data_IF_647787846683
#
_entry.id   IF_647787846683
#
_cell.length_a   1.000
_cell.length_b   1.000
_cell.length_c   1.000
_cell.angle_alpha   90.00
_cell.angle_beta   90.00
_cell.angle_gamma   90.00
#
_symmetry.space_group_name_H-M   'P 1'
#
loop_
_entity.id
_entity.type
_entity.pdbx_description
1 polymer ?
#
# COMPACT_ATOMS: atom_id res chain seq x y z
N UNK A 1 -37.97 44.75 41.84
CA UNK A 1 -37.67 44.28 40.48
C UNK A 1 -36.15 43.92 40.57
N UNK A 2 -36.16 42.00 40.49
CA UNK A 2 -34.91 41.47 40.61
C UNK A 2 -34.71 40.45 39.56
N UNK A 3 -34.23 40.88 38.26
CA UNK A 3 -34.30 40.53 37.04
C UNK A 3 -33.72 39.09 37.22
N UNK A 4 -34.45 37.79 36.22
CA UNK A 4 -34.06 36.54 36.09
C UNK A 4 -33.14 36.51 34.44
N UNK A 5 -31.74 36.70 35.09
CA UNK A 5 -30.86 36.09 34.04
C UNK A 5 -31.25 34.48 33.55
N UNK A 6 -31.79 34.21 32.46
CA UNK A 6 -31.98 33.27 31.52
C UNK A 6 -30.42 32.65 31.21
N UNK A 7 -30.05 31.76 31.22
CA UNK A 7 -28.76 31.11 31.16
C UNK A 7 -28.92 30.33 29.20
N UNK A 8 -28.95 30.86 28.25
CA UNK A 8 -29.18 29.97 27.45
C UNK A 8 -28.23 29.22 26.89
N UNK A 9 -28.39 28.30 27.27
CA UNK A 9 -27.16 27.29 26.66
C UNK A 9 -27.13 27.08 25.45
N UNK A 10 -26.12 27.78 24.74
CA UNK A 10 -25.88 27.40 23.31
C UNK A 10 -25.28 26.45 22.93
N UNK A 11 -25.60 25.38 22.64
CA UNK A 11 -24.99 23.98 22.04
C UNK A 11 -24.35 24.27 20.73
N UNK A 12 -23.11 24.33 20.66
CA UNK A 12 -22.24 24.75 19.34
C UNK A 12 -21.85 22.92 19.09
N UNK A 13 -22.75 22.79 17.95
CA UNK A 13 -22.67 21.53 17.19
C UNK A 13 -21.43 21.91 16.05
N UNK A 14 -20.41 21.48 16.41
CA UNK A 14 -18.74 21.00 16.38
C UNK A 14 -19.41 19.80 14.99
N UNK A 15 -19.43 20.53 13.65
CA UNK A 15 -19.18 19.56 12.58
C UNK A 15 -17.70 19.50 12.22
N UNK A 16 -16.90 17.93 12.70
CA UNK A 16 -15.95 17.93 12.05
C UNK A 16 -15.80 17.42 10.34
N UNK A 17 -15.02 18.17 10.14
CA UNK A 17 -15.17 17.63 8.66
C UNK A 17 -14.51 16.22 8.34
N UNK A 18 -14.69 15.69 7.34
CA UNK A 18 -14.66 14.44 7.14
C UNK A 18 -13.38 14.70 6.28
N UNK A 19 -12.26 14.57 6.68
CA UNK A 19 -10.94 14.57 5.64
C UNK A 19 -11.16 13.41 4.77
N UNK A 20 -11.17 13.35 3.47
CA UNK A 20 -10.98 12.27 2.44
C UNK A 20 -9.80 11.98 2.43
N UNK A 21 -9.48 10.87 2.50
CA UNK A 21 -7.89 10.40 1.97
C UNK A 21 -7.63 10.89 0.27
N UNK A 22 -7.30 11.73 0.01
CA UNK A 22 -7.12 11.21 -1.55
C UNK A 22 -5.54 10.71 -2.41
N UNK A 23 -5.88 9.72 -3.26
CA UNK A 23 -4.76 9.15 -3.56
C UNK A 23 -3.54 9.91 -3.95
N UNK A 24 -2.28 9.72 -3.47
CA UNK A 24 -1.36 10.31 -3.43
C UNK A 24 -0.03 9.68 -4.50
N UNK A 25 0.25 10.05 -5.91
CA UNK A 25 0.91 9.60 -6.91
C UNK A 25 2.26 10.29 -6.61
N UNK A 26 3.24 9.35 -6.36
CA UNK A 26 4.60 9.96 -6.68
C UNK A 26 5.63 8.94 -7.67
N UNK A 27 6.29 9.23 -8.03
CA UNK A 27 7.32 9.44 -9.00
C UNK A 27 8.27 8.27 -8.38
N UNK A 28 8.35 6.97 -8.90
CA UNK A 28 9.16 6.60 -8.71
C UNK A 28 10.58 6.70 -9.26
N UNK A 29 11.85 6.69 -9.44
CA UNK A 29 13.01 7.22 -10.41
C UNK A 29 13.32 6.29 -11.61
N UNK A 30 13.85 6.97 -13.10
CA UNK A 30 13.46 6.19 -13.77
C UNK A 30 14.25 4.73 -13.79
N UNK A 31 13.92 3.92 -14.20
CA UNK A 31 14.49 2.24 -14.33
C UNK A 31 14.73 2.02 -15.54
N UNK A 32 16.37 1.59 -15.52
CA UNK A 32 16.64 1.05 -16.78
C UNK A 32 16.71 -0.34 -16.59
N UNK A 33 15.55 -1.01 -17.53
CA UNK A 33 15.83 -2.63 -17.66
C UNK A 33 16.16 -3.31 -18.86
N UNK A 34 17.54 -3.75 -18.67
CA UNK A 34 18.71 -4.22 -20.14
C UNK A 34 17.98 -5.28 -20.65
N UNK A 35 17.83 -5.74 -22.03
CA UNK A 35 17.59 -6.57 -22.72
C UNK A 35 18.22 -8.33 -22.02
N UNK A 36 18.92 -7.64 -21.40
CA UNK A 36 19.76 -9.44 -20.23
C UNK A 36 18.59 -9.36 -19.08
N UNK A 37 18.18 -8.34 -18.61
CA UNK A 37 17.53 -8.47 -17.52
C UNK A 37 16.48 -9.57 -16.98
N UNK A 38 16.72 -10.73 -16.15
CA UNK A 38 15.84 -11.80 -16.07
C UNK A 38 14.96 -11.99 -15.26
N UNK A 39 13.82 -11.64 -15.64
CA UNK A 39 12.77 -11.83 -14.49
C UNK A 39 12.65 -12.80 -13.43
N UNK A 40 13.08 -13.93 -14.12
CA UNK A 40 12.97 -15.39 -13.18
C UNK A 40 14.00 -15.14 -12.23
N UNK A 41 15.43 -14.59 -12.02
CA UNK A 41 16.19 -14.27 -10.90
C UNK A 41 15.66 -13.68 -9.76
N UNK A 42 14.25 -12.81 -10.19
CA UNK A 42 13.63 -12.08 -8.88
C UNK A 42 13.63 -12.19 -7.41
N UNK A 43 13.94 -11.53 -6.63
CA UNK A 43 14.18 -11.97 -5.24
C UNK A 43 15.23 -12.94 -4.86
N UNK A 44 15.96 -13.09 -5.77
CA UNK A 44 17.05 -14.13 -5.11
C UNK A 44 18.40 -13.57 -4.84
N UNK A 45 19.16 -14.19 -4.33
CA UNK A 45 20.40 -13.89 -4.12
C UNK A 45 21.48 -14.23 -5.38
N UNK A 46 22.59 -13.81 -5.68
CA UNK A 46 23.88 -14.87 -6.41
C UNK A 46 23.91 -16.47 -5.90
N UNK A 47 24.02 -17.35 -6.71
CA UNK A 47 23.92 -17.63 -7.99
C UNK A 47 22.57 -17.47 -8.78
N UNK A 48 21.36 -17.08 -7.89
CA UNK A 48 19.87 -17.57 -8.27
C UNK A 48 19.45 -16.60 -8.89
N UNK A 49 20.40 -15.46 -9.13
CA UNK A 49 19.54 -14.27 -9.84
C UNK A 49 19.38 -13.87 -10.75
N UNK A 50 20.06 -14.94 -11.42
CA UNK A 50 20.14 -15.06 -13.19
C UNK A 50 20.14 -16.43 -13.23
N UNK A 51 18.80 -16.87 -13.33
CA UNK A 51 18.91 -18.23 -13.36
C UNK A 51 18.47 -18.58 -15.15
N UNK A 52 19.27 -19.78 -15.19
CA UNK A 52 19.31 -20.54 -16.53
C UNK A 52 19.24 -21.79 -16.79
N UNK A 53 18.17 -22.29 -16.36
CA UNK A 53 17.86 -23.78 -16.62
C UNK A 53 17.93 -24.33 -17.86
N UNK A 54 17.44 -23.35 -18.43
CA UNK A 54 17.12 -23.83 -20.45
C UNK A 54 19.04 -23.64 -20.95
N UNK A 55 19.64 -23.13 -20.12
CA UNK A 55 21.20 -23.01 -21.10
C UNK A 55 21.09 -21.40 -21.67
N UNK A 56 22.51 -21.48 -22.43
CA UNK A 56 22.35 -20.08 -23.29
C UNK A 56 22.52 -18.84 -22.20
N UNK A 57 22.89 -18.64 -20.90
CA UNK A 57 23.50 -17.56 -20.51
C UNK A 57 22.21 -17.17 -19.57
N UNK A 58 22.27 -16.74 -18.35
CA UNK A 58 21.00 -16.25 -17.26
C UNK A 58 21.30 -14.62 -17.66
N UNK A 59 22.21 -13.94 -18.32
CA UNK A 59 21.75 -12.77 -18.54
C UNK A 59 22.28 -11.57 -17.12
N UNK A 60 21.33 -10.62 -16.69
CA UNK A 60 21.90 -9.71 -16.05
C UNK A 60 20.64 -9.96 -14.23
N UNK A 61 21.19 -9.47 -13.69
CA UNK A 61 19.92 -9.29 -12.29
C UNK A 61 18.75 -8.32 -12.93
N UNK A 62 17.57 -8.89 -12.60
CA UNK A 62 16.71 -8.02 -13.03
C UNK A 62 16.12 -6.83 -12.11
N UNK A 63 16.32 -5.41 -12.35
CA UNK A 63 16.09 -4.14 -10.93
C UNK A 63 15.12 -4.31 -10.48
N UNK A 64 14.71 -3.53 -9.47
CA UNK A 64 13.55 -3.20 -8.42
C UNK A 64 13.32 -2.17 -8.12
N UNK A 65 12.09 -1.59 -7.53
CA UNK A 65 11.45 -0.56 -7.16
C UNK A 65 10.87 -1.16 -5.89
N UNK A 66 11.38 0.14 -4.27
CA UNK A 66 10.74 -0.62 -3.54
C UNK A 66 9.48 0.25 -3.61
N UNK A 67 8.58 -0.35 -2.70
CA UNK A 67 7.17 0.10 -3.03
C UNK A 67 6.66 1.20 -2.08
N UNK A 68 7.25 0.90 -1.08
CA UNK A 68 7.19 2.19 0.21
C UNK A 68 5.55 2.54 0.51
N UNK A 69 4.59 1.15 0.55
CA UNK A 69 3.40 0.99 0.95
C UNK A 69 2.61 2.04 -0.07
N UNK A 70 2.74 1.83 -1.44
CA UNK A 70 2.25 2.13 -2.72
C UNK A 70 0.99 0.70 -2.67
N UNK A 71 0.20 1.17 -3.26
CA UNK A 71 -1.71 0.31 -3.45
C UNK A 71 -1.88 -0.52 -4.65
N UNK A 72 -1.09 0.50 -5.44
CA UNK A 72 -1.18 0.01 -6.73
C UNK A 72 0.22 1.14 -7.58
N UNK A 73 0.75 0.30 -9.08
CA UNK A 73 1.32 0.97 -9.80
C UNK A 73 1.15 0.97 -10.86
N UNK A 74 1.30 2.16 -11.74
CA UNK A 74 0.88 2.38 -13.18
C UNK A 74 2.55 2.53 -13.82
N UNK A 75 2.77 2.65 -15.02
CA UNK A 75 3.74 2.76 -15.84
C UNK A 75 3.63 4.23 -16.85
N UNK A 76 3.90 5.51 -16.73
CA UNK A 76 3.93 6.66 -17.36
C UNK A 76 4.43 6.19 -18.59
N UNK A 77 5.51 6.87 -19.17
CA UNK A 77 6.38 6.21 -20.24
C UNK A 77 7.28 5.02 -20.31
N UNK A 78 7.26 4.14 -21.15
CA UNK A 78 8.30 3.39 -20.99
C UNK A 78 8.68 3.49 -22.60
N UNK A 79 10.00 3.35 -22.64
CA UNK A 79 10.91 3.52 -24.29
C UNK A 79 11.82 3.17 -24.83
N UNK A 80 12.38 2.93 -25.38
CA UNK A 80 13.42 1.99 -25.82
C UNK A 80 12.98 0.81 -26.68
N UNK A 81 13.88 -0.35 -26.83
CA UNK A 81 13.98 -1.66 -27.62
C UNK A 81 15.22 -2.64 -26.88
N UNK A 82 14.41 -3.80 -27.14
CA UNK A 82 15.17 -4.99 -27.09
C UNK A 82 15.41 -5.63 -28.08
N UNK A 83 16.39 -6.67 -28.40
CA UNK A 83 16.75 -7.37 -29.27
C UNK A 83 16.93 -8.96 -28.59
N UNK A 84 15.83 -9.91 -28.77
CA UNK A 84 16.36 -11.43 -28.30
C UNK A 84 16.54 -12.16 -29.45
N UNK A 85 17.67 -12.90 -29.51
CA UNK A 85 18.42 -13.65 -30.50
C UNK A 85 19.34 -13.15 -31.62
N UNK A 86 20.32 -11.73 -31.30
CA UNK A 86 20.80 -10.71 -32.18
C UNK A 86 20.57 -10.59 -33.21
N UNK A 87 19.31 -10.79 -33.96
CA UNK A 87 19.13 -10.40 -35.15
C UNK A 87 19.04 -8.78 -35.26
N UNK A 88 19.28 -7.95 -35.23
CA UNK A 88 18.70 -6.42 -35.31
C UNK A 88 17.50 -6.44 -35.35
N UNK A 89 16.21 -7.14 -34.79
CA UNK A 89 15.17 -7.23 -34.80
C UNK A 89 14.51 -6.22 -33.62
N UNK A 90 14.30 -4.55 -33.44
CA UNK A 90 14.33 -4.21 -32.03
C UNK A 90 12.79 -4.72 -31.82
N UNK A 91 12.69 -5.08 -30.85
CA UNK A 91 11.27 -5.33 -30.26
C UNK A 91 11.03 -3.74 -29.33
N UNK A 92 9.46 -2.81 -29.16
CA UNK A 92 9.09 -2.65 -28.13
C UNK A 92 8.91 -2.92 -27.10
N UNK A 93 8.57 -2.48 -25.85
CA UNK A 93 7.89 -2.81 -24.74
C UNK A 93 6.76 -3.94 -24.35
N UNK A 94 6.05 -3.94 -26.01
CA UNK A 94 4.80 -4.12 -25.67
C UNK A 94 5.48 -5.96 -26.65
N UNK A 95 6.70 -5.82 -26.74
CA UNK A 95 7.14 -7.10 -27.61
C UNK A 95 6.56 -7.20 -29.15
N UNK A 96 6.84 -8.91 -29.87
CA UNK A 96 6.92 -8.82 -30.75
C UNK A 96 5.38 -9.73 -31.11
N UNK A 97 4.17 -10.03 -31.73
CA UNK A 97 3.80 -10.87 -31.84
C UNK A 97 3.53 -12.06 -32.19
N UNK A 98 4.63 -11.71 -33.39
CA UNK A 98 4.82 -12.90 -34.18
C UNK A 98 4.82 -14.34 -33.86
N UNK A 99 5.62 -14.79 -32.23
CA UNK A 99 6.32 -15.72 -31.42
C UNK A 99 5.16 -15.82 -30.32
N UNK A 100 4.73 -16.86 -30.07
CA UNK A 100 4.31 -17.51 -28.75
C UNK A 100 4.77 -17.33 -27.88
N UNK A 101 5.13 -17.12 -26.53
CA UNK A 101 5.70 -17.82 -25.52
C UNK A 101 5.05 -18.37 -24.54
N UNK A 102 5.50 -19.65 -23.95
CA UNK A 102 4.57 -20.34 -22.81
C UNK A 102 6.41 -20.83 -21.96
N UNK A 103 6.73 -19.69 -21.48
CA UNK A 103 7.60 -20.01 -19.97
C UNK A 103 7.03 -20.59 -18.83
N UNK A 104 7.93 -21.81 -18.63
CA UNK A 104 7.73 -22.21 -17.40
C UNK A 104 8.09 -21.96 -16.08
N UNK A 105 7.37 -21.75 -14.88
CA UNK A 105 8.03 -21.38 -13.68
C UNK A 105 9.29 -21.90 -13.47
N UNK A 106 9.99 -21.07 -12.27
CA UNK A 106 10.79 -21.41 -12.20
C UNK A 106 11.45 -21.09 -10.71
N UNK A 107 12.15 -21.87 -9.71
CA UNK A 107 12.32 -21.40 -8.24
C UNK A 107 11.57 -20.72 -7.63
N UNK A 108 10.15 -20.84 -7.49
CA UNK A 108 9.32 -19.77 -6.91
C UNK A 108 8.33 -18.62 -7.95
N UNK A 109 9.29 -18.64 -8.86
CA UNK A 109 8.59 -17.45 -9.72
C UNK A 109 7.97 -18.06 -10.52
N UNK A 110 6.70 -17.36 -11.00
CA UNK A 110 5.71 -18.07 -12.06
C UNK A 110 6.03 -17.88 -13.54
N UNK A 111 6.22 -18.99 -14.20
CA UNK A 111 5.87 -18.28 -15.76
C UNK A 111 4.80 -17.84 -16.43
N UNK A 112 4.51 -17.65 -17.67
CA UNK A 112 3.76 -16.62 -18.25
C UNK A 112 3.34 -17.23 -19.21
N UNK A 113 2.00 -17.06 -19.81
CA UNK A 113 1.89 -17.13 -21.65
C UNK A 113 1.31 -15.90 -22.29
N UNK A 114 2.23 -15.87 -23.37
CA UNK A 114 1.95 -14.55 -24.14
C UNK A 114 1.93 -14.84 -25.45
N UNK A 115 1.06 -14.52 -26.45
CA UNK A 115 1.07 -14.28 -28.06
C UNK A 115 1.96 -14.17 -28.10
N UNK A 116 3.11 -13.16 -27.74
CA UNK A 116 4.20 -12.67 -27.83
C UNK A 116 5.56 -12.56 -27.19
N UNK A 117 6.86 -12.34 -28.03
CA UNK A 117 7.86 -12.51 -27.06
C UNK A 117 8.67 -11.29 -26.86
N UNK A 118 9.82 -11.11 -25.92
CA UNK A 118 10.23 -9.72 -25.03
C UNK A 118 9.40 -8.62 -24.71
N UNK A 119 8.12 -8.92 -24.23
CA UNK A 119 7.19 -8.10 -23.65
C UNK A 119 7.91 -7.62 -22.36
N UNK A 120 8.26 -6.15 -22.11
CA UNK A 120 8.29 -5.80 -20.51
C UNK A 120 7.37 -6.63 -19.72
N UNK A 121 8.21 -6.95 -18.39
CA UNK A 121 7.68 -8.03 -17.33
C UNK A 121 8.08 -7.31 -16.29
N UNK A 122 6.72 -7.25 -15.43
CA UNK A 122 6.69 -7.45 -14.08
C UNK A 122 6.49 -8.42 -12.90
N UNK A 123 7.67 -8.88 -11.78
CA UNK A 123 6.88 -9.31 -10.64
C UNK A 123 6.49 -8.95 -9.20
N UNK A 124 5.83 -8.89 -8.50
CA UNK A 124 5.62 -8.55 -7.30
C UNK A 124 6.40 -9.36 -6.40
N UNK A 125 7.37 -8.88 -5.25
CA UNK A 125 8.17 -10.05 -4.34
C UNK A 125 8.02 -9.24 -2.95
N UNK A 126 7.81 -10.21 -2.03
CA UNK A 126 7.82 -10.10 -0.43
C UNK A 126 9.34 -9.67 -0.24
N UNK A 127 9.41 -10.08 1.45
CA UNK A 127 10.48 -9.30 1.99
C UNK A 127 11.39 -10.77 2.24
N UNK A 128 10.85 -11.74 1.89
CA UNK A 128 11.15 -13.44 1.76
C UNK A 128 11.60 -13.92 0.36
N UNK A 129 12.65 -14.25 0.25
CA UNK A 129 13.13 -15.18 -0.71
C UNK A 129 12.40 -16.16 -2.17
N UNK A 130 11.76 -15.86 -3.08
CA UNK A 130 10.71 -16.82 -3.28
C UNK A 130 11.34 -18.71 -3.30
N UNK A 131 9.93 -19.04 -2.95
CA UNK A 131 10.56 -20.56 -3.19
C UNK A 131 9.56 -21.52 -3.75
N UNK A 132 9.59 -22.46 -4.71
CA UNK A 132 8.30 -23.41 -4.50
C UNK A 132 7.57 -24.05 -3.75
N UNK A 133 6.55 -24.09 -4.04
CA UNK A 133 5.72 -24.02 -5.61
C UNK A 133 5.35 -22.90 -5.70
N UNK A 134 5.89 -22.36 -7.07
CA UNK A 134 5.72 -21.08 -7.90
C UNK A 134 4.54 -20.40 -8.29
N UNK A 135 3.52 -19.83 -7.94
CA UNK A 135 2.05 -19.55 -8.06
C UNK A 135 1.73 -19.71 -9.67
N UNK A 136 0.43 -20.34 -10.12
CA UNK A 136 -0.23 -20.38 -11.29
C UNK A 136 0.26 -18.96 -12.03
N UNK A 137 0.68 -19.85 -13.60
CA UNK A 137 0.82 -18.78 -14.65
C UNK A 137 -0.48 -18.26 -15.20
N UNK A 138 0.34 -16.50 -15.12
CA UNK A 138 -1.04 -15.97 -15.91
C UNK A 138 -0.70 -16.29 -17.40
N UNK A 139 -1.99 -16.15 -18.20
CA UNK A 139 -2.23 -16.28 -19.95
C UNK A 139 -2.77 -15.15 -20.00
N UNK A 140 -1.90 -14.20 -21.22
CA UNK A 140 -2.01 -13.12 -21.81
C UNK A 140 -2.02 -13.18 -23.53
N UNK A 141 -2.29 -14.01 -23.51
CA UNK A 141 -2.78 -14.65 -25.21
C UNK A 141 -4.08 -14.18 -25.30
N UNK A 142 -4.24 -13.20 -26.57
CA UNK A 142 -5.18 -12.12 -26.83
C UNK A 142 -5.68 -11.46 -25.58
N UNK A 143 -4.80 -11.24 -24.38
CA UNK A 143 -5.25 -10.76 -22.95
C UNK A 143 -4.41 -9.72 -22.15
N UNK A 144 -3.78 -9.13 -23.19
CA UNK A 144 -2.65 -7.95 -22.79
C UNK A 144 -3.34 -6.43 -22.84
N UNK A 145 -4.66 -6.46 -23.52
CA UNK A 145 -5.56 -4.76 -22.89
C UNK A 145 -6.40 -5.06 -21.88
N UNK A 146 -6.00 -4.83 -21.25
CA UNK A 146 -6.74 -4.54 -19.39
C UNK A 146 -6.56 -3.28 -18.67
N UNK A 147 -7.56 -3.13 -18.05
CA UNK A 147 -7.80 -1.63 -17.75
C UNK A 147 -7.11 -1.85 -16.03
N UNK A 148 -6.91 -2.93 -15.17
CA UNK A 148 -6.48 -3.19 -13.94
C UNK A 148 -6.17 -4.66 -13.86
N UNK A 149 -5.04 -4.99 -13.39
CA UNK A 149 -4.67 -6.43 -12.90
C UNK A 149 -4.07 -6.43 -11.47
N UNK A 150 -4.61 -7.92 -10.85
CA UNK A 150 -4.26 -7.60 -9.32
C UNK A 150 -3.19 -9.15 -9.69
N UNK A 151 -1.90 -8.44 -9.88
CA UNK A 151 -1.21 -10.07 -9.76
C UNK A 151 -0.47 -11.01 -8.33
N UNK A 152 -0.60 -11.91 -8.29
CA UNK A 152 -0.28 -12.80 -6.83
C UNK A 152 1.32 -12.38 -6.67
N UNK A 153 1.87 -12.06 -5.45
CA UNK A 153 3.46 -12.58 -4.82
C UNK A 153 4.31 -13.59 -5.84
N UNK A 154 5.02 -12.75 -6.58
CA UNK A 154 5.84 -13.74 -7.05
C UNK A 154 5.42 -14.73 -8.09
N UNK A 155 4.37 -13.27 -9.07
CA UNK A 155 3.42 -14.33 -10.36
C UNK A 155 4.09 -13.03 -11.49
N UNK A 156 4.68 -13.47 -12.81
CA UNK A 156 4.73 -12.58 -13.54
C UNK A 156 3.43 -11.99 -13.84
N UNK A 157 3.51 -10.70 -14.51
CA UNK A 157 2.82 -10.28 -15.39
C UNK A 157 2.92 -9.45 -16.48
N UNK A 158 2.55 -9.48 -17.48
CA UNK A 158 2.47 -8.42 -18.49
C UNK A 158 2.85 -7.12 -18.18
N UNK A 159 3.74 -5.95 -18.66
CA UNK A 159 3.45 -4.76 -18.37
C UNK A 159 3.24 -3.84 -19.80
N UNK A 160 3.94 -4.69 -20.74
CA UNK A 160 4.40 -3.93 -22.18
C UNK A 160 4.56 -2.31 -21.60
N UNK A 161 3.79 -1.30 -22.39
CA UNK A 161 4.02 -0.04 -22.84
C UNK A 161 3.33 0.35 -21.43
N UNK A 162 2.94 -0.01 -20.04
CA UNK A 162 1.40 0.24 -19.44
C UNK A 162 0.31 0.70 -19.94
N UNK A 163 0.27 0.57 -21.24
CA UNK A 163 -1.19 1.01 -21.93
C UNK A 163 -1.95 -0.09 -22.15
N UNK A 164 -3.48 0.30 -22.59
CA UNK A 164 -4.27 -1.22 -22.87
C UNK A 164 -4.20 -1.46 -24.21
N UNK A 165 -3.05 -0.85 -25.06
CA UNK A 165 -2.51 -1.03 -26.31
C UNK A 165 -1.08 -0.30 -26.79
N UNK A 166 -0.88 -1.01 -28.01
CA UNK A 166 0.73 -0.58 -28.19
C UNK A 166 0.49 1.19 -28.80
N UNK A 167 1.29 2.15 -28.03
CA UNK A 167 1.57 3.45 -28.12
C UNK A 167 0.16 4.13 -28.11
N UNK A 168 -0.75 3.11 -27.48
CA UNK A 168 -2.38 4.16 -27.29
C UNK A 168 -3.46 3.44 -26.24
N UNK A 169 -4.19 4.16 -26.28
CA UNK A 169 -5.16 3.75 -25.16
C UNK A 169 -4.80 4.29 -24.07
N UNK A 170 -5.72 3.39 -22.86
CA UNK A 170 -5.51 3.78 -21.37
C UNK A 170 -4.54 3.05 -20.41
N UNK A 171 -3.72 3.98 -19.67
CA UNK A 171 -2.62 3.69 -18.61
C UNK A 171 -3.58 2.51 -18.05
N UNK A 172 -2.58 1.84 -17.77
CA UNK A 172 -3.24 0.38 -16.59
C UNK A 172 -2.81 -0.05 -15.42
N UNK A 173 -3.44 -0.31 -14.23
CA UNK A 173 -3.14 -0.27 -13.13
C UNK A 173 -2.85 -1.44 -12.77
N UNK A 174 -1.75 -1.64 -12.24
CA UNK A 174 -1.42 -3.13 -11.48
C UNK A 174 -1.47 -2.76 -10.28
N UNK A 175 -2.67 -3.50 -9.25
CA UNK A 175 -2.41 -3.49 -7.87
C UNK A 175 -1.82 -4.48 -7.19
N UNK A 176 -1.17 -3.52 -6.09
CA UNK A 176 0.28 -4.39 -5.38
C UNK A 176 -0.44 -5.11 -4.33
N UNK A 177 -0.29 -6.54 -4.56
CA UNK A 177 -0.57 -7.59 -3.36
C UNK A 177 -0.02 -7.15 -1.94
N UNK A 178 -0.37 -7.91 -1.05
CA UNK A 178 -0.72 -7.97 0.38
C UNK A 178 0.79 -8.72 0.75
N UNK A 179 2.05 -7.83 1.10
CA UNK A 179 3.15 -8.46 1.35
C UNK A 179 4.35 -8.57 0.36
N UNK A 180 3.63 -7.81 -0.29
CA UNK A 180 4.48 -7.11 -1.78
C UNK A 180 5.92 -6.18 -1.18
N UNK A 181 6.96 -6.10 -1.26
CA UNK A 181 7.73 -4.81 -1.00
C UNK A 181 8.54 -4.67 -2.10
N UNK A 182 8.81 -5.18 -3.03
CA UNK A 182 9.60 -4.64 -4.15
C UNK A 182 9.07 -5.19 -5.63
N UNK A 183 8.82 -4.44 -6.46
CA UNK A 183 8.58 -4.48 -8.10
C UNK A 183 10.00 -5.12 -8.88
N UNK A 184 10.09 -5.93 -9.61
CA UNK A 184 10.91 -6.28 -10.29
C UNK A 184 10.51 -6.07 -11.87
N UNK A 185 11.44 -5.39 -12.40
CA UNK A 185 10.94 -5.20 -13.53
C UNK A 185 12.02 -6.33 -14.94
N UNK A 186 11.89 -6.62 -15.83
CA UNK A 186 12.65 -7.69 -16.56
C UNK A 186 11.99 -8.45 -17.90
N UNK A 187 12.90 -9.08 -18.16
CA UNK A 187 12.46 -9.66 -20.06
C UNK A 187 12.39 -11.19 -19.34
N UNK A 188 11.26 -12.34 -19.58
CA UNK A 188 11.08 -13.61 -19.90
C UNK A 188 12.21 -14.31 -21.04
N UNK A 189 12.75 -14.91 -20.91
CA UNK A 189 13.62 -15.32 -22.20
C UNK A 189 13.74 -16.93 -22.13
N UNK A 190 13.81 -18.14 -23.48
CA UNK A 190 14.36 -19.32 -23.16
C UNK A 190 14.31 -19.83 -24.81
N UNK A 191 15.27 -20.38 -24.96
CA UNK A 191 15.56 -21.60 -26.18
C UNK A 191 14.36 -22.52 -26.66
N UNK A 192 13.06 -22.14 -25.94
CA UNK A 192 11.98 -22.93 -26.24
C UNK A 192 10.65 -22.10 -26.10
N UNK A 193 9.64 -22.09 -27.24
CA UNK A 193 8.86 -21.28 -27.04
C UNK A 193 7.37 -22.10 -26.49
N UNK A 194 7.63 -23.05 -26.32
CA UNK A 194 6.71 -24.09 -25.93
C UNK A 194 7.05 -24.65 -24.21
N UNK A 195 6.39 -24.33 -23.55
CA UNK A 195 6.73 -24.45 -21.78
C UNK A 195 8.09 -24.82 -21.36
N UNK A 196 8.54 -23.73 -22.11
CA UNK A 196 10.51 -23.56 -22.12
C UNK A 196 10.84 -23.20 -20.53
N UNK A 197 11.90 -23.82 -20.59
CA UNK A 197 12.53 -23.01 -19.21
C UNK A 197 13.31 -22.06 -19.65
N UNK A 198 13.98 -21.01 -18.66
CA UNK A 198 14.10 -19.58 -18.32
C UNK A 198 15.58 -19.97 -18.83
N UNK A 199 15.84 -18.81 -19.93
CA UNK A 199 17.82 -19.44 -20.24
C UNK A 199 17.71 -17.97 -21.55
N UNK A 200 18.64 -18.59 -22.30
CA UNK A 200 18.49 -17.40 -23.76
C UNK A 200 19.07 -16.28 -23.80
N UNK A 201 19.46 -15.53 -22.48
CA UNK A 201 19.75 -14.19 -22.50
C UNK A 201 20.74 -13.54 -22.69
N UNK A 202 21.56 -14.42 -23.37
CA UNK A 202 23.69 -14.63 -23.69
C UNK A 202 23.93 -13.68 -25.18
N UNK A 203 22.41 -13.36 -25.95
CA UNK A 203 22.19 -13.03 -27.19
C UNK A 203 21.82 -11.49 -27.02
N UNK A 204 20.71 -11.35 -25.90
CA UNK A 204 20.10 -10.34 -25.89
C UNK A 204 20.97 -8.85 -25.43
N UNK A 205 20.21 -7.89 -26.33
CA UNK A 205 20.70 -6.96 -26.27
C UNK A 205 19.73 -5.47 -26.17
N UNK A 206 20.13 -4.20 -26.18
CA UNK A 206 19.43 -3.10 -26.04
C UNK A 206 18.72 -3.20 -24.30
N UNK A 207 18.07 -1.86 -24.18
CA UNK A 207 17.44 -1.67 -22.96
C UNK A 207 15.98 -1.16 -22.87
N UNK A 208 14.94 -1.23 -22.35
CA UNK A 208 14.26 -0.26 -22.22
C UNK A 208 14.59 0.95 -20.74
N UNK A 209 13.58 2.00 -21.03
CA UNK A 209 13.76 3.35 -19.64
C UNK A 209 12.38 3.20 -19.27
N UNK A 210 11.94 2.70 -18.39
CA UNK A 210 10.51 2.52 -17.70
C UNK A 210 10.84 3.79 -16.51
N UNK A 211 9.38 4.95 -16.75
CA UNK A 211 8.60 5.63 -15.69
C UNK A 211 8.10 4.92 -15.08
N UNK A 212 8.43 4.65 -13.56
CA UNK A 212 7.51 3.69 -12.54
C UNK A 212 6.34 4.76 -11.55
N UNK A 213 5.52 4.89 -11.65
CA UNK A 213 4.84 5.50 -10.73
C UNK A 213 3.88 4.76 -9.62
N UNK A 214 3.84 5.32 -8.51
CA UNK A 214 3.76 4.32 -7.65
C UNK A 214 2.69 5.26 -6.96
N UNK A 215 1.37 4.33 -6.57
CA UNK A 215 0.49 5.40 -5.74
C UNK A 215 -0.23 4.77 -4.81
N UNK A 216 -0.55 5.44 -3.47
CA UNK A 216 -0.62 5.32 -2.25
C UNK A 216 -1.74 6.09 -1.81
N UNK A 217 -2.75 4.89 -1.07
CA UNK A 217 -3.77 5.81 -0.85
C UNK A 217 -3.52 6.56 0.85
N UNK A 218 -3.31 7.25 0.88
CA UNK A 218 -2.98 7.95 2.69
C UNK A 218 -4.11 7.18 3.11
N UNK A 219 -4.14 6.73 4.75
CA UNK A 219 -5.00 5.95 5.44
C UNK A 219 -5.90 7.49 5.79
N UNK A 220 -6.89 6.60 5.75
CA UNK A 220 -8.35 7.59 6.05
C UNK A 220 -8.51 8.43 7.69
N UNK A 221 -8.34 9.55 8.01
CA UNK A 221 -8.29 10.45 9.11
C UNK A 221 -8.69 9.44 10.22
N UNK A 222 -8.94 8.54 10.39
CA UNK A 222 -9.22 7.40 11.51
C UNK A 222 -8.25 7.00 12.46
N UNK A 223 -7.39 6.88 12.27
CA UNK A 223 -6.47 7.42 13.65
C UNK A 223 -6.36 9.49 14.23
N UNK A 224 -6.40 10.57 13.33
CA UNK A 224 -7.33 11.39 14.22
C UNK A 224 -8.39 11.17 14.64
N UNK A 225 -9.78 10.60 13.66
CA UNK A 225 -10.74 10.40 14.81
C UNK A 225 -11.26 9.56 16.00
N UNK A 226 -9.99 8.43 15.93
CA UNK A 226 -9.64 7.92 17.33
C UNK A 226 -9.25 8.77 17.85
N UNK A 227 -8.03 9.50 17.61
CA UNK A 227 -7.42 10.66 18.94
C UNK A 227 -8.51 11.60 19.46
N UNK A 228 -9.37 11.86 18.50
CA UNK A 228 -10.15 13.10 18.67
C UNK A 228 -11.67 12.14 19.78
N UNK A 229 -12.08 11.01 19.62
CA UNK A 229 -12.86 10.30 20.22
C UNK A 229 -11.98 9.62 21.48
N UNK A 230 -11.38 9.64 21.75
CA UNK A 230 -10.39 9.50 23.09
C UNK A 230 -10.47 10.85 23.92
N UNK A 231 -10.01 12.38 23.17
CA UNK A 231 -10.10 12.98 23.56
C UNK A 231 -11.56 14.01 24.23
N UNK A 232 -12.75 13.59 23.07
CA UNK A 232 -13.73 14.20 23.62
C UNK A 232 -14.33 13.01 24.52
N UNK A 233 -14.24 11.91 25.16
CA UNK A 233 -14.41 11.32 26.19
C UNK A 233 -13.42 11.67 27.67
N UNK A 234 -11.94 11.90 27.49
CA UNK A 234 -11.33 12.46 28.53
C UNK A 234 -12.18 14.13 28.80
N UNK A 235 -12.83 14.92 27.93
CA UNK A 235 -13.13 16.05 28.29
C UNK A 235 -14.50 15.61 28.58
N UNK A 236 -15.83 14.89 28.40
CA UNK A 236 -16.91 14.62 28.93
C UNK A 236 -16.86 14.53 30.16
N UNK A 237 -15.08 13.29 30.92
CA UNK A 237 -15.26 13.09 32.02
C UNK A 237 -14.90 13.93 33.06
N UNK A 238 -14.02 15.10 32.86
CA UNK A 238 -13.54 16.25 33.36
C UNK A 238 -14.52 16.93 33.56
N UNK A 239 -15.57 17.31 32.39
CA UNK A 239 -17.02 18.11 32.70
C UNK A 239 -18.35 17.58 34.09
N UNK A 240 -18.19 16.20 33.88
CA UNK A 240 -18.95 15.57 35.14
C UNK A 240 -18.29 15.87 35.88
N UNK A 241 -17.09 15.59 36.48
CA UNK A 241 -16.44 16.10 37.55
C UNK A 241 -16.78 17.61 38.54
N UNK A 242 -17.43 18.39 38.29
CA UNK A 242 -17.11 20.17 38.14
C UNK A 242 -18.51 20.11 38.30
N UNK A 243 -19.55 19.61 38.41
CA UNK A 243 -20.88 19.47 38.29
C UNK A 243 -21.63 18.75 39.52
N UNK A 244 -20.52 18.62 40.44
CA UNK A 244 -20.51 18.17 42.22
C UNK A 244 -20.54 19.55 43.05
N UNK A 245 -21.01 20.58 42.82
CA UNK A 245 -21.69 21.27 43.96
C UNK A 245 -21.56 20.39 45.03
N UNK A 246 -20.99 20.50 45.88
CA UNK A 246 -20.73 20.11 47.93
C UNK A 246 -21.90 20.67 47.81
N UNK A 247 -22.85 19.68 48.52
CA UNK A 247 -24.78 20.02 48.90
C UNK A 247 -24.18 19.69 50.67
N UNK A 248 -22.71 19.59 51.04
CA UNK A 248 -22.39 19.09 52.79
C UNK A 248 -21.98 20.37 53.56
N UNK A 249 -22.88 21.32 53.33
CA UNK A 249 -23.15 22.84 54.44
C UNK A 249 -24.14 23.26 54.27
N UNK A 250 -25.77 22.53 54.80
CA UNK A 250 -26.83 22.84 55.53
C UNK A 250 -27.25 21.76 56.29
N UNK A 251 -26.82 21.90 57.56
CA UNK A 251 -27.26 21.32 58.83
C UNK A 251 -26.50 21.86 59.88
N UNK A 252 -26.64 22.44 61.30
CA UNK A 252 -27.83 22.74 61.61
C UNK A 252 -27.94 23.96 62.66
N UNK A 253 -29.03 24.77 62.39
CA UNK A 253 -29.04 25.70 63.57
C UNK A 253 -29.58 25.42 64.54
N UNK A 254 -29.55 25.52 66.19
CA UNK A 254 -29.71 25.33 67.26
C UNK A 254 -30.98 26.00 67.54
N UNK A 255 -32.13 24.71 68.00
CA UNK A 255 -33.47 25.21 68.45
C UNK A 255 -33.42 25.72 70.12
N UNK A 256 -33.59 27.16 69.81
CA UNK A 256 -34.05 27.69 71.23
C UNK A 256 -34.76 26.78 72.48
N UNK A 257 -34.53 26.40 73.53
CA UNK A 257 -35.53 25.69 74.60
C UNK A 257 -35.54 26.98 75.85
N UNK A 258 -36.59 27.34 75.22
CA UNK A 258 -37.63 28.31 76.91
C UNK A 258 -38.48 27.32 77.57
N UNK A 259 -37.99 27.21 78.59
CA UNK A 259 -39.09 27.17 79.73
C UNK A 259 -38.44 26.11 81.25
N UNK A 260 -38.44 27.00 82.40
CA UNK A 260 -38.11 26.23 83.42
C UNK A 260 -37.33 27.66 84.78
N UNK A 261 -39.12 27.71 85.23
CA UNK A 261 -38.87 28.71 86.53
C UNK A 261 -38.95 27.46 88.06
N UNK A 262 -37.76 28.15 88.44
CA UNK A 262 -38.41 27.97 90.28
C UNK A 262 -37.02 28.23 91.09
N UNK A 263 -37.27 29.48 92.07
CA UNK A 263 -36.90 29.45 93.07
C UNK A 263 -35.79 29.41 94.23
N UNK A 264 -35.20 30.43 94.81
CA UNK A 264 -34.60 29.80 96.37
C UNK A 264 -33.41 31.13 96.36
N UNK A 265 -34.26 32.07 97.32
CA UNK A 265 -33.23 33.26 98.86
C UNK A 265 -31.88 33.00 98.19
N UNK A 266 -31.45 34.36 98.35
CA UNK A 266 -30.15 35.01 99.34
C UNK A 266 -29.96 35.05 100.75
N UNK A 267 -29.29 34.23 100.98
CA UNK A 267 -28.47 34.65 102.60
C UNK A 267 -28.04 35.20 102.44
N UNK A 268 -27.60 36.63 103.51
CA UNK A 268 -26.65 37.41 103.63
C UNK A 268 -25.37 37.83 103.91
N UNK A 269 -24.45 38.77 104.60
CA UNK A 269 -23.38 38.47 104.54
C UNK A 269 -22.46 38.70 106.22
N UNK A 270 -21.34 38.12 105.76
CA UNK A 270 -20.67 37.73 106.90
C UNK A 270 -18.92 37.98 107.12
N UNK A 271 -18.57 38.63 107.20
CA UNK A 271 -17.20 39.00 107.85
C UNK A 271 -15.79 39.12 106.95
#
# INVERSE_FOLDING_TARGET
>A
MRSRLSLRLIGTLFAVPLLAASPQVCHADMVTVLGTANIFGAGHTPPNDTPAPGGFGGGTPAPFVTLNSATSVSFGAVTGTIDIGGANSPNGPDGNPRTAYDIASYNGIAGFQADRIAPLLGVFVGATEPIDPAPPRLNFVGNTSFLSLAPALDQVFFVGDGLTGTGTGSVQQFLIPTGATRLYLGIGDSPSTSNGLPGAYGDNIGSFLVDVQLTSVPEPGSLALLGLGFMSMIGLKMLSRWERPNLALQRTRPAAARSGYATVSPGGPGR
#
